data_IF_210886484310
#
_entry.id   IF_210886484310
#
_cell.length_a   1.000
_cell.length_b   1.000
_cell.length_c   1.000
_cell.angle_alpha   90.00
_cell.angle_beta   90.00
_cell.angle_gamma   90.00
#
_symmetry.space_group_name_H-M   'P 1'
#
loop_
_entity.id
_entity.type
_entity.pdbx_description
1 polymer ?
#
# COMPACT_ATOMS: atom_id res chain seq x y z
N UNK A 1 0.76 18.74 -13.74
CA UNK A 1 -0.52 19.13 -13.23
C UNK A 1 -0.16 19.86 -11.67
N UNK A 2 -0.82 20.13 -11.05
CA UNK A 2 -0.48 21.01 -9.70
C UNK A 2 0.23 20.33 -8.66
N UNK A 3 0.68 20.27 -7.78
CA UNK A 3 0.75 19.67 -6.54
C UNK A 3 -0.48 18.87 -5.56
N UNK A 4 -1.02 20.28 -5.48
CA UNK A 4 -2.67 20.20 -4.82
C UNK A 4 -3.35 19.11 -5.63
N UNK A 5 -3.73 19.33 -6.82
CA UNK A 5 -4.24 18.07 -7.21
C UNK A 5 -4.02 16.93 -7.45
N UNK A 6 -2.95 16.88 -7.54
CA UNK A 6 -1.76 15.24 -7.37
C UNK A 6 -2.33 14.55 -6.00
N UNK A 7 -2.27 15.49 -4.98
CA UNK A 7 -2.75 15.16 -3.83
C UNK A 7 -4.09 14.95 -3.43
N UNK A 8 -4.73 15.71 -4.27
CA UNK A 8 -6.23 15.32 -4.11
C UNK A 8 -6.60 14.42 -4.72
N UNK A 9 -6.52 13.89 -5.63
CA UNK A 9 -6.55 12.41 -6.68
C UNK A 9 -5.91 11.20 -5.65
N UNK A 10 -4.97 11.54 -5.58
CA UNK A 10 -3.62 10.51 -4.56
C UNK A 10 -5.21 10.19 -3.41
N UNK A 11 -5.16 10.73 -2.62
CA UNK A 11 -6.16 10.45 -1.89
C UNK A 11 -7.43 10.46 -2.09
N UNK A 12 -8.08 10.55 -3.25
CA UNK A 12 -9.83 10.25 -3.10
C UNK A 12 -9.49 8.97 -3.46
N UNK A 13 -8.39 8.64 -4.93
CA UNK A 13 -8.14 7.06 -5.22
C UNK A 13 -7.76 6.32 -3.75
N UNK A 14 -7.19 6.61 -2.96
CA UNK A 14 -7.11 5.61 -1.28
C UNK A 14 -8.63 5.53 -1.08
N UNK A 15 -9.31 6.45 -1.04
CA UNK A 15 -10.33 6.41 -0.63
C UNK A 15 -11.61 5.77 -1.27
N UNK A 16 -11.24 5.31 -3.02
CA UNK A 16 -12.39 4.65 -3.74
C UNK A 16 -11.75 3.26 -3.04
N UNK A 17 -10.44 2.83 -2.32
CA UNK A 17 -10.84 1.12 -1.78
C UNK A 17 -11.57 0.62 -1.10
N UNK A 18 -12.17 1.59 0.01
CA UNK A 18 -12.79 1.65 1.08
C UNK A 18 -14.35 1.48 0.99
N UNK A 19 -14.52 1.99 -0.06
CA UNK A 19 -15.99 2.94 -1.20
C UNK A 19 -16.08 0.98 -1.76
N UNK A 20 -15.50 0.61 -2.42
CA UNK A 20 -15.41 -0.62 -3.20
C UNK A 20 -15.57 -1.93 -1.88
N UNK A 21 -14.86 -1.75 -1.07
CA UNK A 21 -14.86 -3.01 0.29
C UNK A 21 -15.90 -2.71 0.66
N UNK A 22 -17.13 -1.83 0.65
CA UNK A 22 -18.27 -1.39 1.26
C UNK A 22 -19.09 -1.86 0.61
N UNK A 23 -19.32 -1.67 -1.00
CA UNK A 23 -20.24 -2.30 -1.80
C UNK A 23 -19.82 -3.13 -2.06
N UNK A 24 -18.81 -3.76 -2.66
CA UNK A 24 -18.57 -4.99 -3.60
C UNK A 24 -18.46 -6.39 -2.69
N UNK A 25 -18.20 -6.40 -0.91
CA UNK A 25 -17.41 -7.40 -0.18
C UNK A 25 -19.10 -8.51 0.02
N UNK A 26 -19.79 -8.38 -0.60
CA UNK A 26 -20.72 -8.92 -0.50
C UNK A 26 -20.95 -10.39 -0.84
N UNK A 27 -19.32 -11.03 -1.20
CA UNK A 27 -19.26 -12.53 -1.71
C UNK A 27 -18.11 -12.82 -1.65
N UNK A 28 -17.87 -14.43 -1.36
CA UNK A 28 -16.51 -14.84 -1.87
C UNK A 28 -15.73 -14.83 -2.72
N UNK A 29 -16.47 -14.72 -3.71
CA UNK A 29 -16.78 -14.75 -5.23
C UNK A 29 -15.43 -13.41 -5.38
N UNK A 30 -16.35 -12.37 -5.29
CA UNK A 30 -15.63 -10.65 -5.17
C UNK A 30 -14.62 -10.17 -4.17
N UNK A 31 -14.63 -10.77 -3.30
CA UNK A 31 -13.53 -10.98 -2.66
C UNK A 31 -11.74 -11.47 -2.87
N UNK A 32 -12.07 -12.90 -3.60
CA UNK A 32 -11.10 -13.49 -4.44
C UNK A 32 -10.41 -12.47 -5.65
N UNK A 33 -11.81 -11.56 -6.24
CA UNK A 33 -11.42 -11.27 -7.70
C UNK A 33 -10.49 -9.91 -7.20
N UNK A 34 -11.22 -8.93 -6.44
CA UNK A 34 -9.91 -7.67 -5.86
C UNK A 34 -8.62 -8.55 -4.59
N UNK A 35 -9.03 -9.61 -4.54
CA UNK A 35 -7.49 -10.27 -3.46
C UNK A 35 -6.24 -10.23 -4.62
N UNK A 36 -6.70 -11.06 -5.39
CA UNK A 36 -6.63 -11.37 -6.86
C UNK A 36 -5.35 -10.14 -7.60
N UNK A 37 -6.74 -9.21 -8.12
CA UNK A 37 -6.31 -7.60 -9.09
C UNK A 37 -5.54 -7.10 -7.73
N UNK A 38 -5.64 -6.89 -6.99
CA UNK A 38 -4.39 -6.52 -5.67
C UNK A 38 -3.15 -7.12 -5.48
N UNK A 39 -3.16 -8.41 -5.41
CA UNK A 39 -1.68 -9.39 -5.74
C UNK A 39 -0.85 -9.15 -7.30
N UNK A 40 -1.74 -8.85 -8.35
CA UNK A 40 -1.66 -8.78 -9.38
C UNK A 40 -0.81 -7.30 -9.94
N UNK A 41 -1.52 -6.33 -9.32
CA UNK A 41 -1.08 -5.22 -9.61
C UNK A 41 0.21 -4.53 -8.30
N UNK A 42 -0.16 -5.01 -7.24
CA UNK A 42 1.67 -5.14 -6.89
C UNK A 42 3.12 -5.84 -6.97
N UNK A 43 2.34 -6.92 -7.32
CA UNK A 43 3.65 -8.12 -7.82
C UNK A 43 3.81 -7.79 -9.07
N UNK A 44 3.13 -6.72 -10.26
CA UNK A 44 3.29 -5.97 -11.16
C UNK A 44 3.80 -4.93 -11.72
N UNK A 45 3.92 -3.88 -10.44
CA UNK A 45 4.68 -2.14 -9.97
C UNK A 45 6.27 -3.22 -9.63
N UNK A 46 5.70 -3.96 -8.29
CA UNK A 46 7.07 -4.32 -7.69
C UNK A 46 8.10 -5.14 -8.84
N UNK A 47 8.05 -5.72 -9.96
CA UNK A 47 9.00 -6.41 -10.85
C UNK A 47 8.75 -5.64 -11.99
N UNK A 48 7.85 -4.91 -12.55
CA UNK A 48 7.99 -3.96 -13.73
C UNK A 48 7.92 -2.57 -13.51
N UNK A 49 8.33 -2.08 -12.37
CA UNK A 49 8.58 -0.64 -12.34
C UNK A 49 9.65 -0.41 -11.15
N UNK A 50 9.68 -1.08 -10.17
CA UNK A 50 10.25 -0.77 -9.02
C UNK A 50 11.74 -1.79 -8.50
N UNK A 51 11.70 -3.15 -9.18
CA UNK A 51 12.70 -3.85 -9.20
C UNK A 51 13.54 -3.31 -10.00
N UNK A 52 13.52 -2.71 -11.57
CA UNK A 52 14.56 -2.47 -12.75
C UNK A 52 14.74 -0.95 -12.34
N UNK A 53 14.27 -0.33 -11.46
CA UNK A 53 14.64 0.93 -11.23
C UNK A 53 15.51 0.83 -9.80
N UNK A 54 15.13 -0.10 -8.87
CA UNK A 54 16.12 0.05 -7.51
C UNK A 54 17.29 -0.73 -8.17
N UNK A 55 17.64 -1.83 -9.50
CA UNK A 55 18.64 -2.10 -10.18
C UNK A 55 19.14 -1.17 -10.28
N UNK A 56 19.09 -0.57 -11.17
CA UNK A 56 19.48 0.77 -11.93
C UNK A 56 20.00 1.93 -10.69
N UNK A 57 19.44 2.25 -9.81
CA UNK A 57 19.71 3.19 -8.47
C UNK A 57 20.59 2.71 -7.93
N UNK A 58 20.61 1.22 -7.27
CA UNK A 58 21.56 0.67 -6.31
C UNK A 58 23.11 -0.28 -6.66
N UNK A 59 22.53 -0.19 -7.95
CA UNK A 59 23.21 -1.02 -8.50
C UNK A 59 23.49 -2.37 -8.34
N UNK A 60 24.42 -3.66 -8.49
CA UNK A 60 24.34 -5.07 -7.75
C UNK A 60 24.30 -5.76 -6.30
N UNK A 61 23.91 -4.22 -5.48
CA UNK A 61 23.64 -4.27 -4.02
C UNK A 61 22.48 -4.47 -3.97
N UNK A 62 21.44 -3.96 -5.10
CA UNK A 62 19.94 -4.14 -5.22
C UNK A 62 19.25 -5.54 -4.89
N UNK A 63 20.35 -6.25 -5.55
CA UNK A 63 19.94 -7.72 -5.59
C UNK A 63 19.67 -8.30 -4.36
N UNK A 64 20.89 -7.89 -3.49
CA UNK A 64 20.58 -8.42 -1.81
C UNK A 64 20.11 -8.08 -1.21
N UNK A 65 19.70 -6.79 -1.69
CA UNK A 65 18.24 -6.12 -0.48
C UNK A 65 16.73 -6.76 -0.38
N UNK A 66 16.97 -7.20 -2.33
CA UNK A 66 14.73 -7.67 -2.59
C UNK A 66 15.33 -8.84 -1.92
N UNK A 67 16.12 -9.64 -1.82
CA UNK A 67 16.30 -11.16 -1.15
C UNK A 67 15.36 -11.30 -0.08
N UNK A 68 16.12 -10.26 1.33
CA UNK A 68 15.19 -9.99 2.94
C UNK A 68 14.01 -9.84 2.57
N UNK A 69 13.20 -8.66 1.80
CA UNK A 69 12.35 -8.24 1.53
C UNK A 69 11.11 -9.53 1.38
N UNK A 70 11.47 -9.84 -0.41
CA UNK A 70 10.53 -10.75 -0.40
C UNK A 70 10.52 -12.35 0.51
N UNK A 71 11.58 -12.70 1.15
CA UNK A 71 11.18 -13.95 2.36
C UNK A 71 10.60 -13.40 3.78
N UNK A 72 10.54 -12.07 3.88
CA UNK A 72 10.25 -11.23 5.20
C UNK A 72 8.63 -12.06 5.76
N UNK A 73 7.57 -11.86 4.37
CA UNK A 73 6.32 -12.34 4.51
C UNK A 73 6.33 -13.82 5.29
N UNK A 74 7.40 -14.49 4.65
CA UNK A 74 7.28 -16.46 4.92
C UNK A 74 8.06 -16.09 6.38
N UNK A 75 8.92 -15.68 6.67
CA UNK A 75 9.37 -15.49 8.14
C UNK A 75 8.59 -15.26 9.18
N UNK A 76 8.09 -13.67 9.15
CA UNK A 76 6.78 -13.09 10.23
C UNK A 76 5.81 -14.20 10.28
N UNK A 77 5.39 -15.00 9.06
CA UNK A 77 4.18 -16.33 9.58
C UNK A 77 4.96 -17.54 9.82
N UNK A 78 5.99 -17.77 9.93
CA UNK A 78 6.92 -18.71 10.94
C UNK A 78 6.96 -18.54 12.21
N UNK A 79 6.93 -17.08 12.54
CA UNK A 79 7.46 -16.50 13.68
C UNK A 79 6.02 -16.49 14.88
N UNK A 80 5.01 -16.94 13.96
CA UNK A 80 3.87 -17.48 15.24
C UNK A 80 3.11 -16.44 15.95
N UNK A 81 1.74 -16.51 16.35
CA UNK A 81 0.69 -15.80 16.98
C UNK A 81 1.21 -15.18 17.76
N UNK A 82 2.13 -15.67 18.60
CA UNK A 82 2.76 -14.80 19.83
C UNK A 82 3.54 -13.26 19.35
N UNK A 83 3.77 -13.26 17.84
CA UNK A 83 4.47 -11.94 17.33
C UNK A 83 3.48 -11.08 16.42
N UNK A 84 2.20 -11.44 16.48
CA UNK A 84 1.40 -11.41 15.32
C UNK A 84 1.30 -9.75 15.39
N UNK A 85 0.53 -9.73 16.75
CA UNK A 85 0.46 -7.47 17.13
C UNK A 85 1.46 -6.94 17.33
N UNK A 86 2.63 -7.52 17.01
CA UNK A 86 3.89 -6.91 17.02
C UNK A 86 3.85 -6.80 15.05
N UNK A 87 3.83 -7.81 14.49
CA UNK A 87 3.50 -7.53 13.14
C UNK A 87 2.77 -6.44 12.29
N UNK A 88 1.48 -6.84 12.77
CA UNK A 88 0.82 -5.65 12.87
C UNK A 88 1.67 -4.33 12.71
N UNK A 89 1.60 -4.04 13.93
CA UNK A 89 1.95 -2.36 14.45
C UNK A 89 3.13 -2.53 13.58
N UNK A 90 4.01 -2.96 13.46
CA UNK A 90 5.25 -2.50 12.49
C UNK A 90 5.27 -2.57 11.43
N UNK A 91 4.25 -3.40 10.31
CA UNK A 91 3.75 -3.14 9.34
C UNK A 91 2.55 -2.23 8.74
N UNK A 92 1.99 -1.77 9.77
CA UNK A 92 1.27 -0.39 10.03
C UNK A 92 2.23 0.92 9.85
N UNK A 93 3.01 1.16 10.77
CA UNK A 93 4.31 2.06 10.89
C UNK A 93 5.07 2.34 9.87
N UNK A 94 5.67 0.76 8.95
CA UNK A 94 6.22 0.81 7.69
C UNK A 94 5.00 1.71 6.69
N UNK A 95 4.11 1.09 6.83
CA UNK A 95 3.17 1.83 5.70
C UNK A 95 2.61 3.06 5.81
N UNK A 96 2.99 3.73 7.22
CA UNK A 96 2.78 4.78 7.13
C UNK A 96 3.58 5.56 6.45
N UNK A 97 5.32 5.37 7.30
CA UNK A 97 6.37 5.66 6.13
C UNK A 97 6.41 5.71 4.68
N UNK A 98 6.14 4.72 4.29
CA UNK A 98 5.37 4.58 2.78
C UNK A 98 4.53 5.35 1.85
N UNK A 99 3.60 6.10 2.85
CA UNK A 99 2.51 6.98 2.52
C UNK A 99 2.96 8.29 2.65
N UNK A 100 3.88 8.67 3.45
CA UNK A 100 4.38 9.95 3.58
C UNK A 100 5.84 9.89 2.81
N UNK A 101 6.19 9.03 2.26
CA UNK A 101 7.24 9.07 1.04
C UNK A 101 6.33 9.07 -0.37
N UNK A 102 5.08 8.21 -0.76
CA UNK A 102 4.77 8.60 -1.70
C UNK A 102 3.61 10.02 -1.70
N UNK A 103 3.65 10.97 -0.98
CA UNK A 103 3.89 12.13 -0.33
C UNK A 103 4.40 12.84 -1.18
N UNK A 104 5.56 12.64 -0.47
CA UNK A 104 6.97 13.53 -1.06
C UNK A 104 7.27 13.33 -2.70
N UNK A 105 6.75 12.68 -3.01
CA UNK A 105 6.99 11.59 -4.34
C UNK A 105 6.13 12.84 -5.14
N UNK A 106 4.71 13.04 -4.97
CA UNK A 106 4.01 14.07 -5.42
C UNK A 106 4.55 15.44 -5.55
N UNK A 107 5.34 16.30 -4.52
CA UNK A 107 5.53 16.98 -4.98
C UNK A 107 6.89 17.24 -6.08
N UNK A 108 7.59 16.02 -6.73
CA UNK A 108 8.71 16.40 -7.86
C UNK A 108 7.56 16.50 -8.66
N UNK A 109 8.49 17.48 -9.38
CA UNK A 109 8.32 17.71 -10.92
C UNK A 109 8.28 16.72 -12.31
N UNK A 110 7.73 15.35 -11.70
CA UNK A 110 7.34 14.28 -12.87
C UNK A 110 5.59 13.66 -12.87
N UNK A 111 5.06 13.86 -14.20
CA UNK A 111 4.15 13.50 -14.03
C UNK A 111 3.92 12.01 -14.41
N UNK A 112 4.24 11.20 -14.44
CA UNK A 112 4.76 9.51 -14.17
C UNK A 112 4.65 9.24 -12.85
N UNK A 113 5.64 10.10 -12.20
CA UNK A 113 5.27 9.28 -10.98
C UNK A 113 4.34 10.27 -9.98
N UNK A 114 3.78 10.69 -10.62
CA UNK A 114 2.63 11.04 -9.75
C UNK A 114 1.56 10.44 -10.07
N UNK A 115 1.38 9.90 -11.66
CA UNK A 115 0.33 8.74 -12.08
C UNK A 115 0.51 7.46 -11.20
N UNK A 116 1.60 7.23 -11.21
CA UNK A 116 2.18 5.96 -10.85
C UNK A 116 1.88 6.13 -9.30
N UNK A 117 1.88 7.02 -8.67
CA UNK A 117 1.32 7.26 -6.77
C UNK A 117 -0.27 7.22 -7.32
N UNK A 118 -1.11 7.60 -7.68
CA UNK A 118 -2.44 7.60 -7.89
C UNK A 118 -2.97 6.42 -8.08
N UNK A 119 -2.68 5.58 -9.30
CA UNK A 119 -2.57 4.68 -9.55
C UNK A 119 -2.81 3.58 -8.76
N UNK A 120 -1.61 2.97 -7.93
CA UNK A 120 -1.12 2.22 -6.63
C UNK A 120 -1.57 2.67 -5.64
N UNK A 121 -2.32 3.41 -5.36
CA UNK A 121 -3.31 4.14 -3.95
C UNK A 121 -4.41 3.19 -4.00
N UNK A 122 -5.37 2.68 -5.13
CA UNK A 122 -6.58 2.61 -5.22
C UNK A 122 -6.23 1.26 -4.69
N UNK A 123 -5.68 -0.16 -5.44
CA UNK A 123 -5.03 -0.87 -5.05
C UNK A 123 -4.42 -1.40 -3.14
N UNK A 124 -3.87 -0.07 -2.76
CA UNK A 124 -3.18 0.09 -1.72
C UNK A 124 -4.64 0.24 -0.39
N UNK A 125 -4.88 0.88 -0.56
CA UNK A 125 -6.94 1.50 0.12
C UNK A 125 -7.19 0.31 0.10
N UNK A 126 -7.79 -0.37 -0.61
CA UNK A 126 -8.84 -1.91 -1.23
C UNK A 126 -8.40 -2.87 0.02
N UNK A 127 -6.64 -3.15 -0.12
CA UNK A 127 -6.18 -3.87 0.73
C UNK A 127 -5.70 -3.98 1.73
N UNK A 128 -5.53 -2.84 2.53
CA UNK A 128 -5.11 -2.13 3.83
C UNK A 128 -6.89 -1.92 4.41
N UNK A 129 -7.63 -1.40 3.91
CA UNK A 129 -8.77 -1.04 4.66
C UNK A 129 -9.61 -2.53 4.71
N UNK A 130 -9.87 -3.33 3.97
CA UNK A 130 -10.07 -5.42 4.04
C UNK A 130 -9.60 -5.81 4.66
N UNK A 131 -8.21 -6.06 4.88
CA UNK A 131 -7.36 -6.75 5.86
C UNK A 131 -7.59 -6.36 7.66
N UNK A 132 -7.72 -4.98 7.49
CA UNK A 132 -7.91 -3.78 9.05
C UNK A 132 -9.20 -4.71 9.12
N UNK A 133 -10.89 -4.23 8.37
CA UNK A 133 -11.66 -4.20 8.41
C UNK A 133 -12.03 -6.11 8.48
N UNK A 134 -11.24 -7.12 8.69
CA UNK A 134 -11.24 -8.73 9.44
C UNK A 134 -11.17 -8.39 11.14
N UNK A 135 -10.39 -7.63 11.29
CA UNK A 135 -10.28 -7.54 13.11
C UNK A 135 -11.88 -7.62 13.74
N UNK A 136 -11.47 -7.75 15.10
CA UNK A 136 -12.40 -7.49 15.88
C UNK A 136 -13.24 -5.77 15.91
N UNK A 137 -12.50 -5.13 15.49
CA UNK A 137 -12.77 -4.11 15.45
C UNK A 137 -13.77 -3.59 14.01
N UNK A 138 -13.54 -4.35 13.04
CA UNK A 138 -14.47 -4.69 12.18
C UNK A 138 -13.95 -3.09 10.86
N UNK A 139 -15.08 -2.59 10.63
CA UNK A 139 -14.70 -1.27 9.66
C UNK A 139 -14.10 -0.17 10.37
N UNK A 140 -14.21 0.34 11.47
CA UNK A 140 -13.47 0.89 12.47
C UNK A 140 -12.09 1.08 12.35
N UNK A 141 -12.14 -0.37 12.14
CA UNK A 141 -10.03 -0.51 12.16
C UNK A 141 -9.68 -0.11 10.44
N UNK A 142 -10.54 -0.24 9.87
CA UNK A 142 -10.28 -0.48 7.97
C UNK A 142 -10.33 1.55 8.37
N UNK A 143 -11.24 1.84 8.32
CA UNK A 143 -11.16 3.46 8.29
C UNK A 143 -10.24 4.01 9.23
N UNK A 144 -9.73 3.53 10.90
CA UNK A 144 -8.74 3.85 11.01
C UNK A 144 -6.92 4.05 10.97
N UNK A 145 -7.45 2.53 9.88
CA UNK A 145 -5.61 2.63 9.02
C UNK A 145 -5.88 3.41 7.89
N UNK A 146 -6.57 3.62 6.92
CA UNK A 146 -6.78 4.69 6.17
C UNK A 146 -6.67 5.71 6.15
N UNK A 147 -7.36 5.95 7.36
CA UNK A 147 -7.11 7.34 8.27
C UNK A 147 -5.50 7.80 8.31
N UNK A 148 -4.81 6.92 8.96
CA UNK A 148 -3.10 6.86 9.20
C UNK A 148 -2.70 6.86 8.12
N UNK A 149 -2.97 6.26 6.76
CA UNK A 149 -2.16 6.97 5.33
C UNK A 149 -2.58 8.01 5.47
N UNK A 150 -3.67 8.72 5.16
CA UNK A 150 -3.97 9.67 4.63
C UNK A 150 -3.28 10.85 5.39
N UNK A 151 -2.99 11.10 6.47
CA UNK A 151 -2.38 11.52 7.45
C UNK A 151 -0.79 11.33 7.21
N UNK A 152 -0.07 10.41 7.39
CA UNK A 152 0.97 10.22 7.09
C UNK A 152 1.21 10.67 5.43
N UNK A 153 0.28 10.76 4.29
CA UNK A 153 0.99 11.27 2.94
C UNK A 153 1.33 12.53 3.32
N UNK A 154 -0.22 13.63 4.36
CA UNK A 154 0.04 14.63 4.20
C UNK A 154 1.29 15.18 4.70
N UNK A 155 1.64 14.49 6.01
CA UNK A 155 3.02 15.30 6.73
C UNK A 155 4.34 14.40 5.43
N UNK A 156 4.32 13.71 4.44
CA UNK A 156 5.45 14.13 3.46
C UNK A 156 4.89 14.96 2.45
N UNK A 157 4.01 15.47 2.15
CA UNK A 157 4.01 16.97 0.91
C UNK A 157 4.15 18.30 1.65
#
# INVERSE_FOLDING_TARGET
MSTTLLVILSLAALLVGPMLALVWSRGRAWRAVIDGLSLSLVGGICFLVVFPHAIEVAGPIGFIAIIPGMLMPGWAHRLGEHWERTFVYAGMALLAVHAAIDGAALTLPSTSMGVAVIAHRLPMGLAVYSAASRTAAGQRAGFTAVGILIASTLVGV
#
